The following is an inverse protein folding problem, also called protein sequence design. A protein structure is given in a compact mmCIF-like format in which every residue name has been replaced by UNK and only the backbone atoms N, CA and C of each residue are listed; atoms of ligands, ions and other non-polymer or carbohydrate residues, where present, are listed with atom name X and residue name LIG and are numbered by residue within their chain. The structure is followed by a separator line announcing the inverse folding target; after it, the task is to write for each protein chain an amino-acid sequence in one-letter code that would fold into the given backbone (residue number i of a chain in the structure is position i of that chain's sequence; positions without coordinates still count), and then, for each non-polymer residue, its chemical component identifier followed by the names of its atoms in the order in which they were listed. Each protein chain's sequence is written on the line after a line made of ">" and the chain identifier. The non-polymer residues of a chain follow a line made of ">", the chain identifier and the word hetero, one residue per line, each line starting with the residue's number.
data_IF_095487328474
#
_entry.id   IF_095487328474
#
_cell.length_a   1.000
_cell.length_b   1.000
_cell.length_c   1.000
_cell.angle_alpha   90.00
_cell.angle_beta   90.00
_cell.angle_gamma   90.00
#
_symmetry.space_group_name_H-M   'P 1'
#
loop_
_entity.id
_entity.type
_entity.pdbx_description
1 polymer ?
#
# COMPACT_ATOMS: atom_id res chain seq x y z
N UNK A 1 -69.63 -23.76 24.50
CA UNK A 1 -68.20 -23.52 24.43
C UNK A 1 -67.83 -22.51 24.19
N UNK A 2 -67.64 -21.18 25.10
CA UNK A 2 -67.48 -19.88 25.01
C UNK A 2 -66.07 -19.66 24.49
N UNK A 3 -65.63 -19.65 23.20
CA UNK A 3 -64.03 -19.33 22.55
C UNK A 3 -64.24 -17.64 23.01
N UNK A 4 -63.19 -17.60 24.31
CA UNK A 4 -62.97 -16.38 24.10
C UNK A 4 -61.70 -16.08 23.18
N UNK A 5 -61.93 -15.17 22.85
CA UNK A 5 -60.64 -14.68 21.38
C UNK A 5 -60.31 -13.40 21.63
N UNK A 6 -59.00 -13.48 22.19
CA UNK A 6 -57.64 -12.53 22.77
C UNK A 6 -57.73 -11.54 21.30
N UNK A 7 -57.87 -10.38 21.54
CA UNK A 7 -57.39 -8.91 20.98
C UNK A 7 -55.55 -8.80 20.92
N UNK A 8 -55.05 -9.71 19.74
CA UNK A 8 -53.48 -9.76 19.74
C UNK A 8 -53.18 -8.63 19.63
N UNK A 9 -51.55 -8.12 20.32
CA UNK A 9 -50.50 -6.95 19.91
C UNK A 9 -49.88 -7.49 18.34
N UNK A 10 -49.59 -6.18 17.96
CA UNK A 10 -48.99 -6.12 16.51
C UNK A 10 -47.74 -6.89 16.51
N UNK A 11 -47.92 -7.78 15.50
CA UNK A 11 -47.49 -9.15 15.28
C UNK A 11 -47.37 -10.77 16.06
N UNK A 12 -48.68 -10.10 16.76
CA UNK A 12 -48.85 -11.95 16.81
C UNK A 12 -50.01 -12.71 16.24
N UNK A 13 -50.44 -13.67 16.48
CA UNK A 13 -51.86 -14.64 16.87
C UNK A 13 -51.64 -15.80 17.18
N UNK A 14 -52.82 -16.29 16.62
CA UNK A 14 -53.19 -17.32 17.54
C UNK A 14 -54.71 -17.08 18.89
N UNK A 15 -55.03 -18.23 19.49
CA UNK A 15 -56.29 -17.90 20.16
C UNK A 15 -55.91 -16.97 21.58
N UNK A 16 -54.53 -17.05 21.71
CA UNK A 16 -54.21 -15.83 23.07
C UNK A 16 -52.56 -15.61 22.88
N UNK A 17 -52.77 -15.33 21.24
CA UNK A 17 -51.96 -14.30 20.62
C UNK A 17 -50.33 -15.04 21.11
N UNK A 18 -50.11 -16.27 21.09
CA UNK A 18 -49.03 -17.15 21.31
C UNK A 18 -47.89 -17.69 20.43
N UNK A 19 -48.67 -17.28 19.15
CA UNK A 19 -47.66 -17.31 18.17
C UNK A 19 -46.98 -15.90 17.08
N UNK A 20 -45.37 -15.60 16.85
CA UNK A 20 -45.65 -14.54 16.12
C UNK A 20 -46.07 -14.96 14.99
N UNK A 21 -46.12 -13.69 14.05
CA UNK A 21 -46.44 -13.81 12.86
C UNK A 21 -44.66 -13.70 11.92
N UNK A 22 -45.07 -14.68 10.85
CA UNK A 22 -43.61 -15.14 9.97
C UNK A 22 -43.52 -13.66 9.34
N UNK A 23 -42.81 -12.58 9.34
CA UNK A 23 -42.49 -11.62 8.74
C UNK A 23 -41.34 -11.70 7.57
N UNK A 24 -40.91 -13.25 7.16
CA UNK A 24 -40.11 -13.63 6.36
C UNK A 24 -40.77 -14.39 5.50
N UNK A 25 -42.03 -15.03 5.59
CA UNK A 25 -43.04 -15.25 4.79
C UNK A 25 -43.33 -14.56 3.49
N UNK A 26 -43.09 -13.08 2.76
CA UNK A 26 -43.00 -13.16 1.67
C UNK A 26 -41.85 -12.74 1.28
N UNK A 27 -40.52 -13.17 1.76
CA UNK A 27 -39.24 -13.30 1.06
C UNK A 27 -38.62 -11.61 0.84
N UNK A 28 -38.98 -10.47 1.81
CA UNK A 28 -38.86 -9.58 1.65
C UNK A 28 -37.29 -9.27 1.37
N UNK A 29 -35.74 -10.04 1.64
CA UNK A 29 -34.55 -9.85 1.36
C UNK A 29 -34.19 -10.36 -0.42
N UNK A 30 -33.88 -9.44 -0.87
CA UNK A 30 -33.71 -9.93 -2.32
C UNK A 30 -32.02 -10.41 -2.65
N UNK A 31 -31.26 -10.66 -3.54
CA UNK A 31 -29.93 -10.70 -3.86
C UNK A 31 -29.62 -11.91 -3.13
N UNK A 32 -30.34 -12.66 -2.46
CA UNK A 32 -29.74 -13.90 -1.15
C UNK A 32 -29.37 -13.42 -0.37
N UNK A 33 -30.06 -12.80 0.26
CA UNK A 33 -30.02 -11.91 1.97
C UNK A 33 -30.85 -13.03 2.90
N UNK A 34 -30.14 -12.66 3.80
CA UNK A 34 -30.91 -13.56 4.69
C UNK A 34 -31.76 -13.04 5.43
N UNK A 35 -33.20 -13.50 5.93
CA UNK A 35 -34.15 -13.13 6.66
C UNK A 35 -34.29 -13.40 7.97
N UNK A 36 -34.40 -12.16 9.00
CA UNK A 36 -34.30 -12.80 10.75
C UNK A 36 -35.64 -12.38 10.38
N UNK A 37 -36.62 -13.43 11.17
CA UNK A 37 -37.76 -12.76 11.64
C UNK A 37 -37.87 -11.69 13.09
N UNK A 38 -38.45 -11.02 13.54
CA UNK A 38 -38.81 -9.74 14.31
C UNK A 38 -40.27 -9.97 14.74
N UNK A 39 -40.45 -9.07 15.59
CA UNK A 39 -42.14 -8.83 16.14
C UNK A 39 -42.46 -7.45 15.42
N UNK A 40 -43.49 -8.09 14.32
CA UNK A 40 -44.09 -6.97 13.23
C UNK A 40 -42.66 -6.30 12.53
N UNK A 41 -41.61 -7.04 12.28
CA UNK A 41 -40.47 -6.24 11.62
C UNK A 41 -39.73 -7.73 11.34
N UNK A 42 -39.10 -7.69 9.94
CA UNK A 42 -38.11 -8.25 9.76
C UNK A 42 -36.68 -7.56 9.31
N UNK A 43 -35.41 -8.49 9.30
CA UNK A 43 -34.28 -7.52 9.42
C UNK A 43 -33.75 -8.23 7.97
N UNK A 44 -32.82 -7.82 7.18
CA UNK A 44 -32.32 -8.46 6.57
C UNK A 44 -30.86 -8.16 6.33
N UNK A 45 -30.32 -9.68 6.45
CA UNK A 45 -28.62 -9.56 6.94
C UNK A 45 -27.94 -9.47 4.96
N UNK A 46 -27.99 -8.29 4.53
CA UNK A 46 -27.41 -8.52 2.97
C UNK A 46 -25.97 -9.15 2.78
N UNK A 47 -25.82 -9.46 1.67
CA UNK A 47 -24.66 -10.10 1.31
C UNK A 47 -23.99 -8.90 1.51
N UNK A 48 -22.39 -8.94 1.11
CA UNK A 48 -21.36 -8.30 0.56
C UNK A 48 -22.01 -7.52 -0.72
N UNK A 49 -21.55 -5.97 -0.67
CA UNK A 49 -22.13 -5.08 -1.89
C UNK A 49 -23.35 -4.84 -2.00
N UNK A 50 -24.23 -5.40 -0.93
CA UNK A 50 -25.67 -5.06 -0.71
C UNK A 50 -25.96 -4.44 0.15
N UNK A 51 -26.96 -3.54 0.23
CA UNK A 51 -27.21 -2.24 1.38
C UNK A 51 -29.13 -2.20 0.72
N UNK A 52 -29.56 -1.48 2.11
CA UNK A 52 -31.33 -0.94 2.46
C UNK A 52 -31.66 -2.05 3.43
N UNK A 53 -33.16 -1.82 3.65
CA UNK A 53 -33.57 -2.88 4.36
C UNK A 53 -34.09 -4.27 3.65
N UNK A 54 -33.52 -4.14 2.69
CA UNK A 54 -34.48 -5.86 1.60
C UNK A 54 -32.93 -5.65 0.78
N UNK A 55 -32.27 -5.35 0.60
CA UNK A 55 -31.08 -5.74 -0.01
C UNK A 55 -30.91 -5.53 -1.52
N UNK A 56 -31.85 -4.33 -1.94
CA UNK A 56 -32.07 -4.11 -3.27
C UNK A 56 -31.20 -3.35 -3.94
N UNK A 57 -30.22 -2.34 -3.29
CA UNK A 57 -29.22 -1.51 -3.58
C UNK A 57 -27.92 -2.07 -3.80
N UNK A 58 -27.20 -1.88 -4.89
CA UNK A 58 -26.02 -2.32 -4.28
C UNK A 58 -24.84 -1.53 -4.85
N UNK A 59 -24.39 -1.79 -3.89
CA UNK A 59 -23.32 -0.69 -3.02
C UNK A 59 -21.76 -0.73 -3.50
N UNK A 60 -21.58 -0.11 -4.50
CA UNK A 60 -19.70 0.01 -4.63
C UNK A 60 -18.73 0.27 -3.54
N UNK A 61 -18.08 -0.86 -2.78
CA UNK A 61 -17.37 -0.31 -1.87
C UNK A 61 -16.33 0.70 -2.32
N UNK A 62 -16.20 0.82 -3.62
CA UNK A 62 -15.40 1.95 -3.87
C UNK A 62 -15.42 2.89 -4.02
N UNK A 63 -16.87 3.46 -4.09
CA UNK A 63 -17.54 4.83 -3.77
C UNK A 63 -17.21 5.78 -2.82
N UNK A 64 -17.31 4.59 -1.15
CA UNK A 64 -16.89 5.58 0.06
C UNK A 64 -15.46 5.48 -0.10
N UNK A 65 -14.96 4.43 -0.33
CA UNK A 65 -12.90 4.23 -0.08
C UNK A 65 -12.66 4.20 -1.56
N UNK A 66 -12.24 5.65 -2.20
CA UNK A 66 -12.16 5.78 -3.20
C UNK A 66 -10.20 5.32 -3.32
N UNK A 67 -9.80 4.83 -3.84
CA UNK A 67 -8.32 4.85 -4.57
C UNK A 67 -7.77 6.14 -4.97
N UNK A 68 -6.75 6.93 -4.18
CA UNK A 68 -6.17 8.11 -4.51
C UNK A 68 -4.86 8.23 -5.64
N UNK A 69 -4.63 9.34 -6.09
CA UNK A 69 -3.37 9.36 -6.75
C UNK A 69 -3.73 8.84 -7.99
N UNK A 70 -4.61 8.33 -8.81
CA UNK A 70 -5.07 7.39 -10.13
C UNK A 70 -4.70 6.50 -9.85
N UNK A 71 -4.80 4.92 -8.52
CA UNK A 71 -5.08 3.79 -8.51
C UNK A 71 -6.59 3.33 -8.91
N UNK A 72 -6.76 2.58 -9.34
CA UNK A 72 -7.50 1.86 -9.51
C UNK A 72 -8.27 0.66 -8.44
N UNK A 73 -9.60 1.03 -8.20
CA UNK A 73 -10.24 0.03 -7.41
C UNK A 73 -11.00 -0.90 -7.30
N UNK A 74 -10.80 -2.14 -6.74
CA UNK A 74 -11.68 -3.16 -7.09
C UNK A 74 -12.32 -3.74 -6.11
N UNK A 75 -13.75 -4.01 -5.80
CA UNK A 75 -14.38 -4.51 -5.18
C UNK A 75 -14.11 -6.13 -4.95
N UNK A 76 -14.00 -6.00 -3.42
CA UNK A 76 -13.63 -7.93 -3.28
C UNK A 76 -14.32 -8.18 -1.76
N UNK A 77 -14.68 -9.61 -1.69
CA UNK A 77 -15.37 -10.05 -0.22
C UNK A 77 -14.81 -9.19 0.71
N UNK A 78 -13.21 -9.02 1.07
CA UNK A 78 -13.05 -8.59 2.45
C UNK A 78 -12.67 -7.08 1.84
N UNK A 79 -13.62 -6.38 1.10
CA UNK A 79 -13.18 -4.70 1.03
C UNK A 79 -12.91 -4.12 0.31
N UNK A 80 -12.69 -2.65 -0.45
CA UNK A 80 -12.05 -2.43 -1.27
C UNK A 80 -10.38 -2.86 -1.40
N UNK A 81 -10.09 -2.74 -2.55
CA UNK A 81 -8.68 -2.86 -2.91
C UNK A 81 -8.06 -1.94 -4.23
N UNK A 82 -7.67 -1.22 -3.03
CA UNK A 82 -6.24 -0.78 -4.73
C UNK A 82 -5.10 -0.63 -5.13
N UNK A 83 -5.12 -0.57 -6.80
CA UNK A 83 -4.13 -1.39 -7.05
C UNK A 83 -3.56 0.89 -7.62
N UNK A 84 -2.49 0.67 -6.86
CA UNK A 84 -1.66 2.09 -7.00
C UNK A 84 -1.05 2.22 -8.25
N UNK A 85 -0.86 3.17 -8.80
CA UNK A 85 -0.64 3.66 -9.75
C UNK A 85 1.11 3.87 -9.59
N UNK A 86 2.30 3.98 -10.60
CA UNK A 86 3.40 3.84 -10.37
C UNK A 86 3.91 5.52 -9.62
N UNK A 87 4.65 5.25 -8.58
CA UNK A 87 4.70 6.33 -7.65
C UNK A 87 4.24 6.22 -6.50
N UNK A 88 3.17 5.59 -6.30
CA UNK A 88 2.36 5.54 -5.30
C UNK A 88 2.59 4.19 -4.27
N UNK A 89 1.72 4.26 -3.03
CA UNK A 89 1.86 2.74 -2.16
C UNK A 89 0.57 3.65 -0.90
N UNK A 90 0.23 2.19 0.37
CA UNK A 90 -0.35 2.50 0.86
C UNK A 90 -1.76 1.44 0.22
N UNK A 91 -3.01 1.55 1.45
CA UNK A 91 -4.09 0.83 1.32
C UNK A 91 -4.91 1.47 0.29
N UNK A 92 -4.71 2.77 0.13
CA UNK A 92 -5.48 3.62 -0.54
C UNK A 92 -4.61 4.53 -1.40
N UNK A 93 -3.69 4.39 -1.69
CA UNK A 93 -2.61 4.62 -2.54
C UNK A 93 -2.70 6.09 -2.32
N UNK A 94 -2.22 6.41 -0.55
CA UNK A 94 -1.88 7.93 -0.12
C UNK A 94 -0.33 8.05 -0.28
N UNK A 95 0.40 7.54 -0.38
CA UNK A 95 1.41 7.66 -0.05
C UNK A 95 2.58 7.80 -1.66
N UNK A 96 3.28 8.96 -1.46
CA UNK A 96 4.30 8.88 -3.28
C UNK A 96 5.39 7.54 -2.60
N UNK A 97 6.30 6.95 -3.35
CA UNK A 97 7.29 6.16 -3.60
C UNK A 97 8.45 7.10 -2.98
N UNK A 98 8.78 6.64 -2.25
CA UNK A 98 10.44 7.06 -2.26
C UNK A 98 10.98 7.26 -3.16
N UNK A 99 10.89 7.93 -4.61
CA UNK A 99 11.86 8.04 -5.03
C UNK A 99 13.55 7.62 -5.01
N UNK A 100 14.25 6.96 -5.53
CA UNK A 100 15.33 6.12 -5.32
C UNK A 100 16.27 7.20 -6.57
N UNK A 101 15.72 8.65 -5.95
CA UNK A 101 16.89 9.51 -6.44
C UNK A 101 18.01 8.84 -5.17
N UNK A 102 19.08 8.12 -5.35
CA UNK A 102 20.15 8.50 -4.46
C UNK A 102 20.72 9.69 -4.33
N UNK A 103 20.03 10.47 -3.23
CA UNK A 103 20.40 11.63 -3.04
C UNK A 103 22.23 11.74 -2.45
N UNK A 104 23.20 11.12 -3.17
CA UNK A 104 24.46 11.56 -3.78
C UNK A 104 23.95 12.84 -4.41
N UNK A 105 23.93 13.61 -3.34
CA UNK A 105 24.21 15.09 -3.44
C UNK A 105 25.29 15.49 -4.52
N UNK A 106 25.25 16.10 -6.09
CA UNK A 106 26.07 16.67 -6.59
C UNK A 106 27.61 17.07 -6.42
N UNK A 107 27.12 17.86 -5.36
CA UNK A 107 28.40 18.33 -4.38
C UNK A 107 29.10 17.32 -3.81
N UNK A 108 28.49 16.16 -3.28
CA UNK A 108 29.22 15.10 -2.68
C UNK A 108 29.86 13.97 -4.08
N UNK A 109 29.53 13.87 -4.98
CA UNK A 109 29.93 13.11 -6.31
C UNK A 109 31.21 14.26 -6.89
N UNK A 110 30.90 15.52 -7.07
CA UNK A 110 31.83 16.42 -7.15
C UNK A 110 33.61 16.26 -6.20
N UNK A 111 33.03 16.06 -4.94
CA UNK A 111 33.94 15.97 -3.79
C UNK A 111 34.79 14.71 -3.60
N UNK A 112 33.83 13.85 -4.19
CA UNK A 112 34.75 12.31 -4.72
C UNK A 112 35.47 12.54 -5.68
N UNK A 113 35.07 13.18 -6.56
CA UNK A 113 35.65 13.01 -8.06
C UNK A 113 37.17 13.93 -7.57
N UNK A 114 36.86 15.59 -7.52
CA UNK A 114 37.99 15.91 -7.41
C UNK A 114 38.97 15.54 -5.88
N UNK A 115 38.96 15.07 -4.71
CA UNK A 115 39.59 14.01 -3.87
C UNK A 115 40.60 12.92 -4.78
N UNK A 116 39.29 11.96 -5.70
CA UNK A 116 40.56 11.42 -6.66
C UNK A 116 41.60 11.98 -7.42
N UNK A 117 41.38 12.69 -8.03
CA UNK A 117 41.69 13.56 -9.13
C UNK A 117 43.33 14.25 -8.24
N UNK A 118 43.05 14.70 -7.11
CA UNK A 118 44.04 15.72 -5.91
C UNK A 118 45.18 13.95 -5.76
N UNK A 119 44.15 12.60 -5.47
CA UNK A 119 45.94 12.27 -4.61
C UNK A 119 46.31 11.24 -6.61
N UNK A 120 45.76 11.32 -7.09
CA UNK A 120 46.06 11.23 -8.66
C UNK A 120 47.06 11.90 -9.08
N UNK A 121 47.59 13.03 -8.90
CA UNK A 121 48.43 13.92 -8.70
C UNK A 121 49.21 14.13 -8.06
N UNK A 122 49.34 13.43 -6.95
CA UNK A 122 50.30 13.43 -5.75
C UNK A 122 50.90 12.50 -5.88
N UNK A 123 50.37 10.93 -6.33
CA UNK A 123 50.68 10.14 -6.62
C UNK A 123 51.98 10.24 -8.11
N UNK A 124 51.31 10.70 -9.13
CA UNK A 124 51.97 11.11 -10.38
C UNK A 124 53.19 12.05 -9.85
N UNK A 125 53.56 13.14 -9.14
CA UNK A 125 54.14 13.76 -8.66
C UNK A 125 55.31 13.26 -7.85
N UNK A 126 54.83 12.11 -7.12
CA UNK A 126 55.71 11.13 -5.96
C UNK A 126 56.85 10.51 -6.83
N UNK A 127 55.87 9.66 -7.94
CA UNK A 127 56.52 9.00 -8.52
C UNK A 127 57.51 9.71 -9.46
N UNK A 128 57.19 10.84 -9.96
CA UNK A 128 58.36 11.66 -10.89
C UNK A 128 59.31 12.12 -10.45
N UNK A 129 59.32 12.84 -9.14
CA UNK A 129 60.64 12.75 -8.10
C UNK A 129 60.88 11.72 -7.38
N UNK A 130 60.68 10.38 -7.62
CA UNK A 130 61.27 9.28 -6.96
C UNK A 130 62.56 9.10 -8.30
N UNK A 131 61.40 9.18 -10.07
CA UNK A 131 62.43 8.75 -11.12
C UNK A 131 63.39 9.82 -11.20
N UNK A 132 63.41 10.97 -11.07
CA UNK A 132 64.39 12.06 -11.10
C UNK A 132 65.11 11.68 -10.08
N UNK A 133 64.76 11.23 -8.90
CA UNK A 133 66.07 10.89 -7.57
C UNK A 133 67.02 9.60 -7.64
N UNK A 134 66.06 8.78 -8.59
CA UNK A 134 66.50 7.24 -9.20
C UNK A 134 67.32 7.86 -9.99
N UNK A 135 67.39 8.54 -11.16
CA UNK A 135 68.67 8.92 -12.29
C UNK A 135 69.18 10.15 -11.73
N UNK A 136 69.34 10.44 -10.90
CA UNK A 136 70.68 11.53 -10.05
C UNK A 136 71.29 10.79 -9.46
N UNK A 137 70.93 9.56 -9.13
CA UNK A 137 71.16 8.50 -8.27
C UNK A 137 72.31 7.86 -9.18
N UNK A 138 71.52 7.36 -9.76
CA UNK A 138 72.10 6.31 -11.24
C UNK A 138 73.50 7.55 -11.72
N UNK A 139 73.31 8.20 -11.87
CA UNK A 139 74.37 9.34 -12.70
C UNK A 139 75.59 9.55 -11.85
N UNK A 140 75.13 9.68 -10.19
CA UNK A 140 76.06 9.83 -9.45
C UNK A 140 77.15 8.47 -9.69
N UNK A 141 76.89 7.48 -9.49
CA UNK A 141 77.04 6.45 -9.73
C UNK A 141 77.55 5.96 -11.27
N UNK A 142 77.18 6.57 -12.24
CA UNK A 142 77.85 6.10 -13.42
C UNK A 142 79.67 7.49 -13.31
N UNK A 143 79.64 8.27 -12.47
CA UNK A 143 80.96 9.51 -12.34
C UNK A 143 81.87 8.46 -11.32
N UNK A 144 81.44 8.17 -10.21
CA UNK A 144 82.11 7.08 -9.27
C UNK A 144 82.83 6.03 -10.12
N UNK A 145 82.23 5.08 -10.94
CA UNK A 145 82.47 3.94 -11.46
C UNK A 145 83.62 3.98 -12.90
N UNK A 146 83.95 5.62 -13.76
CA UNK A 146 84.38 6.22 -14.46
C UNK A 146 85.52 6.51 -14.14
N UNK A 147 86.11 6.35 -12.60
CA UNK A 147 87.37 6.97 -12.09
C UNK A 147 88.09 6.05 -11.27
N UNK A 148 87.83 4.24 -12.07
CA UNK A 148 88.51 3.32 -11.56
C UNK A 148 88.95 2.21 -12.87
N UNK A 149 89.18 2.95 -13.98
CA UNK A 149 89.85 2.21 -14.59
C UNK A 149 90.85 3.26 -15.52
#
# INVERSE_FOLDING_TARGET
>A
MNQVTCRCPLGFTGSRCETNIDDCASRPCLNAGTCVDGVNNFTCRCPLGFTSNDCSEHRNPCDRFPCLNGGACYAHFTGPICKCSPGFMGNNCEYPLPTEKEDVSPALVAAITLGLIMLSMLVCAAVHILRQLRRSRERTCSCLSAVFI
#
